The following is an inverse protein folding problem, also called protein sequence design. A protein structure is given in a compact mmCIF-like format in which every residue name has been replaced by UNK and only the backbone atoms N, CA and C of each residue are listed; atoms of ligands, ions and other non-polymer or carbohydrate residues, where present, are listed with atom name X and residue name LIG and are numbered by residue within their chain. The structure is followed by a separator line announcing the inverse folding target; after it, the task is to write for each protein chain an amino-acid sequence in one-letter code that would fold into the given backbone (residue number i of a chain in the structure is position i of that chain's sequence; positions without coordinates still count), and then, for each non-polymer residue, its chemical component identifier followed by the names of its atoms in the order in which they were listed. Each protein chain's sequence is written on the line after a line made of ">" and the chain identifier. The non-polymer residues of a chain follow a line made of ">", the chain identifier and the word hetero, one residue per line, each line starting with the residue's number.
data_IF_957146466555
#
_entry.id   IF_957146466555
#
_cell.length_a   1.000
_cell.length_b   1.000
_cell.length_c   1.000
_cell.angle_alpha   90.00
_cell.angle_beta   90.00
_cell.angle_gamma   90.00
#
_symmetry.space_group_name_H-M   'P 1'
#
loop_
_entity.id
_entity.type
_entity.pdbx_description
1 polymer ?
#
# COMPACT_ATOMS: atom_id res chain seq x y z
N UNK A 1 -26.83 -1.77 -23.94
CA UNK A 1 -25.05 -2.10 -23.87
C UNK A 1 -25.07 -1.34 -22.25
N UNK A 2 -25.51 -2.19 -21.34
CA UNK A 2 -25.25 -1.90 -19.97
C UNK A 2 -23.86 -1.88 -19.86
N UNK A 3 -22.96 -0.64 -19.42
CA UNK A 3 -22.02 -1.02 -18.91
C UNK A 3 -22.29 -1.81 -17.82
N UNK A 4 -21.33 -3.08 -17.95
CA UNK A 4 -21.11 -4.09 -16.99
C UNK A 4 -19.81 -2.60 -16.15
N UNK A 5 -20.47 -2.26 -15.05
CA UNK A 5 -19.28 -1.59 -13.82
C UNK A 5 -19.01 -2.74 -13.00
N UNK A 6 -17.33 -3.13 -13.89
CA UNK A 6 -16.62 -4.25 -13.09
C UNK A 6 -16.10 -3.85 -12.10
N UNK A 7 -17.18 -4.83 -10.45
CA UNK A 7 -16.55 -4.16 -9.43
C UNK A 7 -15.17 -5.04 -9.08
N UNK A 8 -14.38 -3.81 -9.11
CA UNK A 8 -12.67 -3.91 -8.98
C UNK A 8 -12.70 -4.24 -7.77
N UNK A 9 -11.95 -5.23 -7.39
CA UNK A 9 -11.98 -5.22 -6.27
C UNK A 9 -10.80 -4.72 -5.06
N UNK A 10 -11.08 -3.73 -5.10
CA UNK A 10 -10.50 -2.96 -4.70
C UNK A 10 -10.66 -2.49 -2.88
N UNK A 11 -8.97 -2.33 -2.32
CA UNK A 11 -8.42 -2.44 -1.11
C UNK A 11 -7.97 -1.36 -0.63
N UNK A 12 -8.46 -0.89 0.37
CA UNK A 12 -7.82 0.53 1.02
C UNK A 12 -7.29 0.34 2.36
N UNK A 13 -5.73 0.69 2.26
CA UNK A 13 -5.35 0.87 3.63
C UNK A 13 -4.94 1.70 4.21
N UNK A 14 -5.55 1.72 5.60
CA UNK A 14 -4.77 3.19 6.60
C UNK A 14 -4.34 3.14 7.68
N UNK A 15 -2.83 3.52 7.30
CA UNK A 15 -2.45 3.69 9.36
C UNK A 15 -2.64 5.33 9.18
N UNK A 16 -2.51 5.39 10.48
CA UNK A 16 -2.17 6.89 10.64
C UNK A 16 -1.48 7.34 12.29
N UNK A 17 -1.25 8.03 12.57
CA UNK A 17 -0.73 8.59 14.50
C UNK A 17 -1.25 10.43 13.94
N UNK A 18 -2.06 10.60 14.61
CA UNK A 18 -2.65 11.75 14.95
C UNK A 18 -1.42 12.50 14.79
N UNK A 19 -1.75 13.91 13.92
CA UNK A 19 -0.95 15.51 13.86
C UNK A 19 0.50 14.73 13.69
N UNK A 20 0.99 13.31 13.21
CA UNK A 20 2.45 13.29 12.53
C UNK A 20 2.38 12.30 11.28
N UNK A 21 1.73 11.12 11.22
CA UNK A 21 1.79 10.76 9.83
C UNK A 21 0.61 10.42 9.05
N UNK A 22 0.37 10.30 8.16
CA UNK A 22 -0.75 9.70 7.20
C UNK A 22 -0.42 8.90 6.48
N UNK A 23 -0.88 7.44 5.82
CA UNK A 23 -0.61 6.48 4.90
C UNK A 23 -1.63 6.01 5.03
N UNK A 24 -2.09 5.89 3.46
CA UNK A 24 -3.33 5.07 2.74
C UNK A 24 -2.96 4.57 1.42
N UNK A 25 -2.78 3.21 1.81
CA UNK A 25 -2.52 2.29 0.23
C UNK A 25 -3.86 1.67 -0.89
N UNK A 26 -3.62 2.17 -2.05
CA UNK A 26 -4.65 1.42 -2.87
C UNK A 26 -4.57 -0.06 -3.45
N UNK A 27 -4.91 -1.06 -3.23
CA UNK A 27 -4.70 -2.33 -3.06
C UNK A 27 -5.46 -2.91 -4.53
N UNK A 28 -5.51 -3.50 -5.40
CA UNK A 28 -6.04 -3.83 -6.36
C UNK A 28 -5.52 -5.36 -6.86
N UNK A 29 -6.24 -6.67 -7.04
CA UNK A 29 -5.65 -7.65 -7.44
C UNK A 29 -4.29 -7.98 -6.88
N UNK A 30 -4.19 -7.94 -5.18
CA UNK A 30 -2.83 -7.79 -4.81
C UNK A 30 -2.01 -6.98 -5.02
N UNK A 31 -1.86 -6.16 -5.86
CA UNK A 31 -0.67 -5.00 -6.20
C UNK A 31 -0.82 -4.04 -5.49
N UNK A 32 -0.33 -3.29 -5.42
CA UNK A 32 -0.04 -1.64 -4.99
C UNK A 32 -0.45 -0.75 -6.63
N UNK A 33 -1.36 0.22 -6.09
CA UNK A 33 -1.81 0.95 -7.44
C UNK A 33 -1.28 2.45 -7.12
N UNK A 34 -1.14 2.76 -5.89
CA UNK A 34 -1.44 3.96 -5.54
C UNK A 34 -0.88 4.37 -3.97
N UNK A 35 -0.88 5.20 -3.68
CA UNK A 35 -0.55 5.40 -2.08
C UNK A 35 -0.71 7.15 -1.65
N UNK A 36 -1.17 8.05 -0.60
CA UNK A 36 -1.11 8.46 -0.21
C UNK A 36 -0.41 8.68 1.40
N UNK A 37 0.93 9.42 1.43
CA UNK A 37 2.12 9.14 2.26
C UNK A 37 1.86 11.42 2.87
N UNK A 38 1.59 11.36 3.39
CA UNK A 38 1.67 12.61 5.12
C UNK A 38 2.88 12.55 6.20
N UNK A 39 3.51 13.14 6.19
CA UNK A 39 4.01 13.42 7.20
C UNK A 39 5.70 12.33 6.51
N UNK A 40 6.84 12.59 7.39
CA UNK A 40 8.20 11.66 7.76
C UNK A 40 7.44 10.22 7.36
N UNK A 41 7.25 9.48 6.42
CA UNK A 41 6.89 7.72 6.53
C UNK A 41 7.81 7.05 6.31
N UNK A 42 8.82 7.53 5.90
CA UNK A 42 10.47 6.45 5.30
C UNK A 42 9.70 5.60 4.24
N UNK A 43 8.08 5.38 3.63
CA UNK A 43 7.61 4.54 2.91
C UNK A 43 7.71 4.97 1.25
N UNK A 44 8.52 6.12 0.97
CA UNK A 44 7.99 6.27 -0.25
C UNK A 44 8.88 5.55 -1.14
N UNK A 45 9.93 5.22 -1.00
CA UNK A 45 10.57 4.02 -2.25
C UNK A 45 10.34 2.48 -2.18
N UNK A 46 9.94 2.32 -0.93
CA UNK A 46 8.89 0.65 -0.90
C UNK A 46 8.04 0.86 -1.36
N UNK A 47 7.24 1.89 -1.62
CA UNK A 47 5.49 2.14 -2.30
C UNK A 47 5.71 2.35 -3.85
N UNK A 48 6.60 3.09 -4.62
CA UNK A 48 7.40 3.95 -5.39
C UNK A 48 7.63 2.02 -6.10
N UNK A 49 8.75 0.87 -5.51
CA UNK A 49 9.06 0.30 -5.81
C UNK A 49 8.08 -0.79 -6.26
N UNK A 50 6.75 -1.11 -5.46
CA UNK A 50 5.80 -1.82 -5.40
C UNK A 50 4.79 -1.89 -6.27
N UNK A 51 4.59 -0.14 -7.09
CA UNK A 51 3.87 0.17 -7.38
C UNK A 51 4.73 -0.35 -9.38
N UNK A 52 5.71 0.05 -9.63
CA UNK A 52 6.66 0.23 -10.34
C UNK A 52 6.38 -1.80 -10.93
N UNK A 53 7.05 -2.51 -9.71
CA UNK A 53 7.11 -3.73 -10.62
C UNK A 53 5.81 -4.54 -10.50
N UNK A 54 4.63 -4.14 -9.60
CA UNK A 54 3.46 -4.88 -9.89
C UNK A 54 3.51 -5.82 -9.25
N UNK A 55 4.43 -5.68 -7.53
CA UNK A 55 4.49 -7.18 -6.94
C UNK A 55 3.08 -7.86 -6.22
N UNK A 56 2.75 -8.60 -6.17
CA UNK A 56 2.17 -9.92 -5.46
C UNK A 56 2.35 -9.46 -4.11
N UNK A 57 2.10 -8.49 -3.11
CA UNK A 57 2.16 -8.76 -1.83
C UNK A 57 0.79 -9.38 -0.98
N UNK A 58 0.75 -10.46 -1.58
CA UNK A 58 -0.52 -11.23 -0.70
C UNK A 58 -0.25 -12.12 0.57
N UNK A 59 1.23 -11.96 0.66
CA UNK A 59 2.09 -12.77 1.42
C UNK A 59 2.88 -11.79 2.89
N UNK A 60 2.34 -10.52 2.46
CA UNK A 60 3.50 -9.23 3.23
C UNK A 60 2.03 -8.34 3.64
N UNK A 61 0.93 -8.38 3.08
CA UNK A 61 -0.43 -7.61 3.57
C UNK A 61 -1.37 -7.04 4.70
N UNK A 62 -0.49 -8.07 5.77
CA UNK A 62 -1.00 -7.56 7.06
C UNK A 62 0.44 -6.85 7.64
N UNK A 63 1.55 -7.19 7.19
CA UNK A 63 2.91 -6.87 7.57
C UNK A 63 3.46 -5.08 6.70
N UNK A 64 2.72 -5.16 5.68
CA UNK A 64 2.89 -4.05 4.85
C UNK A 64 2.57 -2.46 5.35
N UNK A 65 2.08 -2.87 6.55
CA UNK A 65 0.88 -2.13 6.98
C UNK A 65 0.92 -1.33 8.91
N UNK A 66 1.97 -2.22 8.75
CA UNK A 66 2.39 -2.06 10.55
C UNK A 66 3.48 -1.08 10.75
N UNK A 67 2.96 0.06 11.00
CA UNK A 67 4.24 1.12 11.41
C UNK A 67 5.33 1.03 12.00
N UNK A 68 5.18 -0.12 12.66
CA UNK A 68 6.51 -0.43 13.58
C UNK A 68 7.11 -1.76 12.83
N UNK A 69 6.63 -2.29 11.63
CA UNK A 69 7.48 -2.96 10.77
C UNK A 69 8.60 -2.37 9.70
N UNK A 70 9.47 -2.33 10.45
CA UNK A 70 11.01 -2.18 9.30
C UNK A 70 11.09 -3.10 8.17
N UNK A 71 10.80 -2.47 7.27
CA UNK A 71 10.23 -3.36 5.73
C UNK A 71 11.88 -3.18 5.13
N UNK A 72 12.93 -3.19 5.97
CA UNK A 72 14.41 -2.99 5.60
C UNK A 72 14.89 -4.56 5.89
N UNK A 73 14.02 -5.30 6.87
CA UNK A 73 14.46 -6.80 7.14
C UNK A 73 13.81 -7.57 6.31
N UNK A 74 12.94 -7.30 5.44
CA UNK A 74 11.82 -7.99 4.44
C UNK A 74 12.70 -8.38 3.14
N UNK A 75 13.56 -7.64 2.63
CA UNK A 75 14.11 -7.18 1.22
C UNK A 75 15.60 -7.82 1.35
N UNK A 76 15.74 -8.16 2.35
CA UNK A 76 17.70 -8.69 1.89
C UNK A 76 17.60 -10.38 2.16
#
# INVERSE_FOLDING_TARGET
>A
MISNTMRFNQKHYIVMTLDVEYVKVLVQDNKVHGAVLIGETDLEEVIENLILNGTDIASVKEDLLNPNLDLEDYYD
#
